data_IF_734495933132
#
_entry.id   IF_734495933132
#
_cell.length_a   1.000
_cell.length_b   1.000
_cell.length_c   1.000
_cell.angle_alpha   90.00
_cell.angle_beta   90.00
_cell.angle_gamma   90.00
#
_symmetry.space_group_name_H-M   'P 1'
#
loop_
_entity.id
_entity.type
_entity.pdbx_description
1 polymer ?
#
# COMPACT_ATOMS: atom_id res chain seq x y z
N UNK A 1 17.87 6.98 -30.07
CA UNK A 1 17.83 8.37 -30.34
C UNK A 1 17.62 8.61 -28.99
N UNK A 2 18.71 9.64 -28.49
CA UNK A 2 18.08 10.51 -27.18
C UNK A 2 16.92 11.31 -27.51
N UNK A 3 15.86 11.35 -26.81
CA UNK A 3 15.17 11.93 -26.32
C UNK A 3 15.17 12.91 -25.75
N UNK A 4 15.70 14.20 -26.54
CA UNK A 4 16.09 15.76 -25.30
C UNK A 4 14.81 16.65 -25.00
N UNK A 5 14.18 16.04 -23.94
CA UNK A 5 13.28 16.84 -23.34
C UNK A 5 13.75 18.09 -23.08
N UNK A 6 12.27 18.82 -24.23
CA UNK A 6 12.23 20.52 -24.54
C UNK A 6 12.45 21.00 -23.28
N UNK A 7 11.52 20.94 -22.43
CA UNK A 7 11.19 21.45 -20.53
C UNK A 7 10.48 20.22 -19.72
N UNK A 8 11.73 20.69 -18.32
CA UNK A 8 11.43 19.50 -17.39
C UNK A 8 10.88 20.53 -16.30
N UNK A 9 9.59 20.01 -15.80
CA UNK A 9 8.86 20.58 -14.93
C UNK A 9 9.34 19.90 -13.20
N UNK A 10 9.54 20.63 -12.70
CA UNK A 10 10.01 19.94 -11.07
C UNK A 10 8.35 19.86 -10.65
N UNK A 11 8.22 18.30 -9.54
CA UNK A 11 7.02 18.72 -8.83
C UNK A 11 7.08 17.81 -7.57
N UNK A 12 6.80 18.17 -6.15
CA UNK A 12 6.92 17.33 -4.98
C UNK A 12 5.22 17.07 -4.40
N UNK A 13 6.15 16.91 -3.35
CA UNK A 13 4.36 15.98 -2.45
C UNK A 13 3.94 17.59 -1.83
N UNK A 14 2.61 17.84 -2.51
CA UNK A 14 2.13 19.32 -1.55
C UNK A 14 2.03 19.35 -0.57
N UNK A 15 1.59 20.50 0.70
CA UNK A 15 1.05 20.49 1.72
C UNK A 15 -0.07 20.13 1.88
N UNK A 16 -0.40 19.57 2.48
CA UNK A 16 -1.72 18.74 2.67
C UNK A 16 -2.27 18.78 4.74
N UNK A 17 -3.40 18.60 4.83
CA UNK A 17 -4.20 18.06 5.72
C UNK A 17 -4.88 16.44 5.67
N UNK A 18 -4.86 15.96 6.76
CA UNK A 18 -5.54 14.41 6.92
C UNK A 18 -7.05 14.86 7.56
N UNK A 19 -7.86 14.39 6.11
CA UNK A 19 -9.43 14.14 6.83
C UNK A 19 -9.56 12.73 7.03
N UNK A 20 -10.92 12.12 7.77
CA UNK A 20 -11.31 11.72 7.48
C UNK A 20 -11.58 10.44 6.17
N UNK A 21 -11.84 11.37 5.01
CA UNK A 21 -12.34 10.48 4.07
C UNK A 21 -10.55 10.28 2.75
N UNK A 22 -9.95 10.97 3.51
CA UNK A 22 -8.49 10.49 2.83
C UNK A 22 -7.07 12.10 2.81
N UNK A 23 -7.52 13.11 2.22
CA UNK A 23 -6.80 14.81 2.31
C UNK A 23 -7.44 15.81 1.25
N UNK A 24 -7.16 16.52 2.17
CA UNK A 24 -7.37 17.88 1.84
C UNK A 24 -6.07 18.92 1.07
N UNK A 25 -6.33 19.18 0.31
CA UNK A 25 -5.43 20.69 -0.31
C UNK A 25 -5.79 22.12 -0.57
N UNK A 26 -5.52 22.87 0.26
CA UNK A 26 -5.47 24.52 -0.14
C UNK A 26 -4.64 24.71 -1.37
N UNK A 27 -5.76 25.73 -2.25
CA UNK A 27 -5.26 26.55 -3.29
C UNK A 27 -6.18 27.73 -3.87
N UNK A 28 -5.32 28.83 -3.26
CA UNK A 28 -5.88 30.44 -3.69
C UNK A 28 -6.51 30.70 -2.29
N UNK A 29 -6.56 29.86 -1.41
CA UNK A 29 -7.71 30.30 0.02
C UNK A 29 -8.50 29.39 -0.13
N UNK A 30 -8.79 28.27 -1.57
CA UNK A 30 -10.19 27.19 -1.35
C UNK A 30 -9.24 25.71 -1.06
N UNK A 31 -10.24 24.78 -0.38
CA UNK A 31 -9.49 23.51 0.09
C UNK A 31 -10.22 22.63 -0.50
N UNK A 32 -9.58 21.42 -0.99
CA UNK A 32 -10.41 20.51 -1.81
C UNK A 32 -10.34 19.77 -1.51
N UNK A 33 -11.20 18.80 -0.95
CA UNK A 33 -11.56 17.59 -0.15
C UNK A 33 -11.45 16.09 -1.32
N UNK A 34 -10.10 15.62 -1.19
CA UNK A 34 -9.78 14.57 -1.90
C UNK A 34 -9.61 13.17 -1.13
N UNK A 35 -10.37 11.99 -2.08
CA UNK A 35 -10.11 10.86 -1.60
C UNK A 35 -8.99 9.56 -1.65
N UNK A 36 -8.05 10.13 -1.61
CA UNK A 36 -7.21 9.55 -2.29
C UNK A 36 -5.83 10.33 -0.88
N UNK A 37 -4.74 9.65 -0.58
CA UNK A 37 -4.06 9.95 0.91
C UNK A 37 -2.65 9.13 0.43
N UNK A 38 -1.89 9.76 1.09
CA UNK A 38 0.21 10.11 0.79
C UNK A 38 1.09 10.02 0.27
N UNK A 39 1.88 10.54 1.12
CA UNK A 39 2.61 11.62 -0.20
C UNK A 39 2.85 11.04 -1.86
N UNK A 40 3.11 9.81 -1.73
CA UNK A 40 3.43 9.45 -3.36
C UNK A 40 2.16 9.48 -4.70
N UNK A 41 0.50 8.99 -3.45
CA UNK A 41 -0.12 9.65 -4.16
C UNK A 41 -0.62 11.27 -4.86
N UNK A 42 0.19 11.51 -3.42
CA UNK A 42 -0.16 13.61 -3.89
C UNK A 42 1.05 13.74 -5.00
N UNK A 43 2.36 13.19 -4.57
CA UNK A 43 3.43 13.21 -5.49
C UNK A 43 2.99 13.13 -7.33
N UNK A 44 2.21 11.72 -7.47
CA UNK A 44 1.39 11.63 -8.54
C UNK A 44 0.32 12.33 -9.03
N UNK A 45 -0.32 12.87 -8.30
CA UNK A 45 -1.56 14.21 -8.56
C UNK A 45 -0.71 15.13 -8.95
N UNK A 46 0.32 16.09 -8.15
CA UNK A 46 0.95 17.15 -8.45
C UNK A 46 1.87 16.94 -9.93
N UNK A 47 1.86 15.36 -10.27
CA UNK A 47 2.28 15.32 -11.40
C UNK A 47 1.53 15.50 -12.90
N UNK A 48 0.28 14.59 -12.75
CA UNK A 48 -0.89 14.97 -13.59
C UNK A 48 -1.68 16.05 -13.22
N UNK A 49 -1.46 16.97 -12.34
CA UNK A 49 -1.94 18.25 -12.42
C UNK A 49 -1.25 19.97 -13.44
N UNK A 50 0.08 19.38 -13.32
CA UNK A 50 0.97 20.03 -14.00
C UNK A 50 0.75 19.61 -15.40
N UNK A 51 0.84 18.48 -15.98
CA UNK A 51 0.62 18.00 -17.12
C UNK A 51 -0.74 18.42 -17.93
N UNK A 52 -1.74 18.83 -17.12
CA UNK A 52 -3.00 19.32 -17.23
C UNK A 52 -3.26 20.52 -17.52
N UNK A 53 -1.98 21.08 -16.83
CA UNK A 53 -2.00 22.69 -16.70
C UNK A 53 -1.29 22.97 -18.10
N UNK A 54 -0.54 22.39 -18.40
CA UNK A 54 0.20 22.37 -19.74
C UNK A 54 -0.84 21.95 -21.04
N UNK A 55 -2.08 21.63 -20.89
CA UNK A 55 -3.31 20.74 -21.74
C UNK A 55 -4.22 22.23 -21.42
N UNK A 56 -4.18 23.13 -20.94
CA UNK A 56 -4.67 24.12 -20.66
C UNK A 56 -6.31 24.18 -19.32
N UNK A 57 -5.98 22.69 -19.00
CA UNK A 57 -6.75 22.67 -18.00
C UNK A 57 -6.30 23.91 -16.32
N UNK A 58 -6.92 24.70 -15.61
CA UNK A 58 -6.92 25.12 -14.53
C UNK A 58 -6.83 23.92 -13.69
N UNK A 59 -6.20 24.74 -12.62
CA UNK A 59 -5.32 23.46 -11.49
C UNK A 59 -6.69 23.53 -10.21
N UNK A 60 -7.45 24.44 -10.73
CA UNK A 60 -8.52 24.32 -9.67
C UNK A 60 -9.57 23.47 -10.21
N UNK A 61 -10.18 23.60 -11.50
CA UNK A 61 -10.77 22.73 -12.35
C UNK A 61 -10.80 21.56 -12.19
N UNK A 62 -9.29 21.27 -12.70
CA UNK A 62 -8.53 19.78 -12.28
C UNK A 62 -8.76 19.27 -10.21
N UNK A 63 -8.57 20.07 -9.27
CA UNK A 63 -8.73 19.59 -8.02
C UNK A 63 -10.40 19.47 -8.11
N UNK A 64 -11.32 20.10 -8.17
CA UNK A 64 -12.58 20.12 -8.73
C UNK A 64 -12.51 18.47 -9.79
N UNK A 65 -12.25 18.17 -10.42
CA UNK A 65 -12.65 16.87 -11.07
C UNK A 65 -11.88 15.58 -10.24
N UNK A 66 -11.06 15.92 -9.43
CA UNK A 66 -10.12 14.49 -8.51
C UNK A 66 -11.26 14.45 -7.08
N UNK A 67 -12.01 15.41 -6.69
CA UNK A 67 -12.71 15.13 -5.40
C UNK A 67 -13.49 13.74 -5.34
N UNK A 68 -13.84 13.01 -6.44
CA UNK A 68 -14.38 11.39 -6.39
C UNK A 68 -13.24 10.83 -6.72
N UNK A 69 -12.45 11.17 -7.40
CA UNK A 69 -11.28 10.27 -7.96
C UNK A 69 -10.73 9.36 -6.30
N UNK A 70 -11.63 7.86 -6.51
CA UNK A 70 -10.70 6.90 -4.94
C UNK A 70 -9.60 6.37 -5.30
N UNK A 71 -8.50 6.76 -6.36
CA UNK A 71 -7.51 6.08 -6.65
C UNK A 71 -7.44 5.46 -8.05
N UNK A 72 -6.59 4.63 -8.32
CA UNK A 72 -5.80 3.87 -9.07
C UNK A 72 -6.70 2.33 -8.34
N UNK A 73 -7.13 1.34 -9.12
CA UNK A 73 -7.65 0.30 -9.32
C UNK A 73 -6.07 -0.44 -8.25
N UNK A 74 -6.52 -1.69 -7.28
CA UNK A 74 -4.94 -1.89 -6.74
C UNK A 74 -4.01 -1.32 -6.05
N UNK A 75 -4.27 0.19 -6.05
CA UNK A 75 -3.31 1.15 -5.41
C UNK A 75 -3.76 2.18 -4.21
N UNK A 76 -3.73 1.25 -3.00
CA UNK A 76 -4.41 1.99 -1.95
C UNK A 76 -5.87 1.34 -1.91
N UNK A 77 -6.63 0.81 -2.75
CA UNK A 77 -7.80 0.16 -3.00
C UNK A 77 -8.63 -0.02 -1.47
N UNK A 78 -9.34 0.42 -1.36
CA UNK A 78 -9.99 -0.04 -0.09
C UNK A 78 -11.14 -0.78 -0.19
N UNK A 79 -11.17 -1.70 0.36
CA UNK A 79 -12.05 -3.19 0.19
C UNK A 79 -13.35 -2.84 1.54
N UNK A 80 -12.95 -2.88 2.33
CA UNK A 80 -14.37 -2.46 3.37
C UNK A 80 -13.36 -1.92 4.11
N UNK A 81 -14.86 -0.73 5.15
CA UNK A 81 -14.76 0.05 6.12
C UNK A 81 -16.18 0.15 6.92
N UNK A 82 -15.85 0.71 8.04
CA UNK A 82 -16.91 1.27 8.89
C UNK A 82 -16.29 1.96 10.39
N UNK A 83 -16.73 2.55 11.13
CA UNK A 83 -16.40 3.58 12.36
C UNK A 83 -14.81 2.58 12.85
N UNK A 84 -15.01 1.52 13.66
CA UNK A 84 -13.78 0.87 13.43
C UNK A 84 -12.91 0.09 12.82
N UNK A 85 -12.95 -0.20 11.90
CA UNK A 85 -12.33 -1.12 11.27
C UNK A 85 -12.03 -0.77 9.46
N UNK A 86 -10.72 -0.95 8.82
CA UNK A 86 -10.58 -0.59 6.87
C UNK A 86 -9.86 -1.74 6.48
N UNK A 87 -10.44 -1.86 6.10
CA UNK A 87 -8.95 -2.90 5.11
C UNK A 87 -8.50 -2.10 3.69
N UNK A 88 -7.42 -2.38 3.24
CA UNK A 88 -6.11 -1.87 2.14
C UNK A 88 -6.58 -2.93 1.20
N UNK A 89 -6.36 -2.91 -0.06
CA UNK A 89 -5.36 -3.85 -1.07
C UNK A 89 -4.75 -2.58 -1.82
N UNK A 90 -3.26 -2.91 -2.12
CA UNK A 90 -2.21 -2.38 -2.25
C UNK A 90 -1.08 -3.52 -3.68
N UNK A 91 -0.72 -2.75 -4.62
CA UNK A 91 0.23 -3.66 -5.50
C UNK A 91 1.60 -3.80 -5.04
N UNK A 92 2.13 -3.00 -3.88
CA UNK A 92 3.28 -2.82 -3.29
C UNK A 92 3.82 -4.28 -3.09
N UNK A 93 5.65 -4.16 -3.89
CA UNK A 93 6.04 -5.27 -4.09
C UNK A 93 7.41 -5.32 -3.46
N UNK A 94 7.61 -3.21 -3.89
CA UNK A 94 9.25 -3.54 -3.34
C UNK A 94 9.73 -2.77 -2.34
N UNK A 95 10.39 -2.51 -2.11
CA UNK A 95 10.91 -2.32 -0.68
C UNK A 95 10.50 -0.77 -0.49
N UNK A 96 10.74 0.02 -0.98
CA UNK A 96 10.15 1.86 -1.16
C UNK A 96 8.73 1.96 -1.00
N UNK A 97 8.07 0.83 -2.32
CA UNK A 97 6.84 0.81 -2.11
C UNK A 97 6.27 0.66 -0.30
N UNK A 98 6.46 -0.47 -0.03
CA UNK A 98 6.22 -1.48 1.06
C UNK A 98 6.12 -0.12 2.05
N UNK A 99 7.36 0.56 2.10
CA UNK A 99 7.77 1.55 2.92
C UNK A 99 6.84 2.83 3.13
N UNK A 100 6.26 3.02 1.81
CA UNK A 100 5.49 4.31 1.56
C UNK A 100 3.84 4.02 1.69
N UNK A 101 3.58 2.94 1.03
CA UNK A 101 2.20 2.28 1.38
C UNK A 101 2.11 2.16 2.84
N UNK A 102 2.93 1.59 3.65
CA UNK A 102 2.26 1.27 5.28
C UNK A 102 2.41 2.51 5.78
N UNK A 103 3.60 3.61 5.59
CA UNK A 103 3.51 4.81 6.22
C UNK A 103 2.16 5.74 6.02
N UNK A 104 1.71 5.99 4.59
CA UNK A 104 0.13 6.15 3.83
C UNK A 104 -0.33 5.77 5.11
N UNK A 105 -0.83 4.29 5.47
CA UNK A 105 -2.01 3.88 5.99
C UNK A 105 -1.79 4.06 7.48
N UNK A 106 -0.53 4.25 8.00
CA UNK A 106 -0.40 4.38 9.21
C UNK A 106 -0.70 5.99 10.01
N UNK A 107 -0.28 7.28 8.69
CA UNK A 107 -0.29 8.51 8.83
C UNK A 107 -1.88 8.92 8.96
N UNK A 108 -2.61 7.74 8.34
CA UNK A 108 -4.36 8.41 7.39
C UNK A 108 -4.86 7.62 9.06
N UNK A 109 -4.17 7.14 9.53
CA UNK A 109 -5.33 5.68 10.88
C UNK A 109 -4.38 5.95 12.04
N UNK A 110 -3.91 7.01 12.56
CA UNK A 110 -3.01 7.41 13.72
C UNK A 110 -2.84 6.72 14.51
N UNK A 111 -4.53 6.68 15.07
CA UNK A 111 -4.72 6.08 16.14
C UNK A 111 -5.19 4.67 16.07
N UNK A 112 -5.26 3.95 14.78
CA UNK A 112 -5.48 2.51 14.96
C UNK A 112 -3.82 1.89 14.55
N UNK A 113 -4.00 0.69 15.37
CA UNK A 113 -3.24 -0.58 14.87
C UNK A 113 -3.01 -0.90 13.50
N UNK A 114 -2.06 -0.63 12.78
CA UNK A 114 -1.57 -0.94 11.11
C UNK A 114 -1.57 -2.63 11.67
N UNK A 115 -1.95 -3.73 10.69
CA UNK A 115 -1.58 -4.88 10.50
C UNK A 115 -1.30 -4.97 9.04
N UNK A 116 -0.06 -5.03 8.78
CA UNK A 116 0.59 -4.99 7.32
C UNK A 116 0.64 -6.67 6.84
N UNK A 117 0.26 -7.14 5.90
CA UNK A 117 0.37 -8.59 5.46
C UNK A 117 1.04 -8.00 3.84
N UNK A 118 2.13 -8.85 3.72
CA UNK A 118 3.06 -8.61 2.29
C UNK A 118 3.48 -9.88 1.63
N UNK A 119 3.20 -10.38 0.52
CA UNK A 119 3.28 -11.10 -0.38
C UNK A 119 4.47 -11.01 -1.21
N UNK A 120 5.45 -12.24 -0.69
CA UNK A 120 6.48 -12.13 -2.08
C UNK A 120 6.21 -13.03 -3.15
N UNK A 121 6.53 -12.28 -4.26
CA UNK A 121 5.49 -12.95 -5.60
C UNK A 121 6.59 -12.59 -6.81
N UNK A 122 6.96 -11.59 -6.56
CA UNK A 122 8.42 -11.10 -7.88
C UNK A 122 9.42 -12.18 -8.33
N UNK A 123 9.66 -12.28 -9.46
CA UNK A 123 11.44 -12.76 -9.52
C UNK A 123 12.27 -12.34 -8.15
N UNK A 124 12.47 -10.90 -8.33
CA UNK A 124 13.49 -10.25 -7.36
C UNK A 124 13.43 -10.44 -5.82
N UNK A 125 11.53 -10.20 -5.35
CA UNK A 125 11.79 -10.32 -4.12
C UNK A 125 11.74 -12.17 -3.47
N UNK A 126 12.14 -12.90 -4.43
CA UNK A 126 12.15 -14.64 -4.16
C UNK A 126 13.68 -14.95 -4.18
N UNK A 127 14.33 -14.14 -4.56
CA UNK A 127 15.88 -14.39 -4.30
C UNK A 127 16.41 -14.12 -3.14
N UNK A 128 17.43 -14.63 -2.31
CA UNK A 128 17.98 -14.41 -1.29
C UNK A 128 19.17 -13.20 -1.08
N UNK A 129 19.61 -13.01 -2.41
CA UNK A 129 20.74 -11.69 -2.26
C UNK A 129 19.27 -10.67 -2.17
N UNK A 130 18.10 -10.63 -2.73
CA UNK A 130 17.41 -9.61 -2.54
C UNK A 130 16.94 -8.91 -1.02
N UNK A 131 16.58 -9.85 -0.38
CA UNK A 131 15.47 -9.78 0.83
C UNK A 131 16.58 -8.96 1.41
N UNK A 132 17.61 -8.64 1.67
CA UNK A 132 17.93 -7.33 2.44
C UNK A 132 17.98 -5.93 2.29
N UNK A 133 17.34 -5.92 1.01
CA UNK A 133 17.04 -4.47 0.73
C UNK A 133 15.61 -4.56 1.44
N UNK A 134 14.74 -5.14 1.93
CA UNK A 134 13.57 -5.08 2.87
C UNK A 134 13.46 -4.68 3.93
N UNK A 135 14.89 -4.42 4.45
CA UNK A 135 14.97 -3.81 5.48
C UNK A 135 14.60 -2.73 6.02
N UNK A 136 13.52 -3.16 7.30
CA UNK A 136 12.76 -2.21 7.85
C UNK A 136 11.50 -1.62 7.34
N UNK A 137 11.39 -1.88 5.93
CA UNK A 137 10.53 -1.56 4.65
C UNK A 137 9.15 -1.59 5.66
N UNK A 138 8.71 -2.86 6.52
CA UNK A 138 7.38 -2.79 7.36
C UNK A 138 7.47 -2.34 8.30
N UNK A 139 8.20 -1.15 9.20
CA UNK A 139 8.77 -0.41 10.44
C UNK A 139 7.66 0.33 11.23
N UNK A 140 6.33 0.68 10.13
CA UNK A 140 5.50 1.71 10.00
C UNK A 140 4.03 0.70 10.69
N UNK A 141 4.06 -0.62 10.62
CA UNK A 141 3.02 -1.67 10.61
C UNK A 141 3.64 -1.73 12.13
N UNK A 142 2.10 -2.40 12.91
CA UNK A 142 2.16 -2.21 14.56
C UNK A 142 2.21 -3.75 14.63
N UNK A 143 1.49 -4.39 13.27
CA UNK A 143 1.76 -5.85 13.33
C UNK A 143 2.29 -6.32 11.45
N UNK A 144 3.36 -7.22 11.72
CA UNK A 144 3.31 -7.48 10.05
C UNK A 144 3.76 -9.13 9.67
N UNK A 145 3.32 -9.28 8.24
CA UNK A 145 3.61 -10.79 8.25
C UNK A 145 4.37 -10.59 6.51
N UNK A 146 4.87 -11.36 6.50
CA UNK A 146 5.48 -11.86 5.37
C UNK A 146 5.10 -13.09 4.69
N UNK A 147 4.19 -13.42 3.86
CA UNK A 147 3.95 -14.45 3.16
C UNK A 147 4.66 -14.99 1.65
N UNK A 148 5.33 -15.90 1.39
CA UNK A 148 5.75 -16.15 0.23
C UNK A 148 5.33 -18.06 0.30
N UNK A 149 5.50 -18.12 -0.99
CA UNK A 149 4.51 -19.76 -2.06
C UNK A 149 5.90 -20.07 -1.98
N UNK A 150 6.41 -21.41 -1.73
CA UNK A 150 7.54 -22.13 -2.01
C UNK A 150 7.06 -23.11 -3.09
N UNK A 151 5.77 -23.04 -3.42
CA UNK A 151 5.75 -23.85 -5.03
C UNK A 151 5.87 -22.39 -6.26
N UNK A 152 5.70 -21.56 -5.58
CA UNK A 152 5.94 -19.86 -7.07
C UNK A 152 7.20 -20.16 -7.00
N UNK A 153 8.66 -20.48 -6.14
CA UNK A 153 9.79 -20.67 -6.12
C UNK A 153 9.96 -21.57 -7.21
N UNK A 154 9.56 -22.92 -6.92
CA UNK A 154 10.01 -24.37 -7.60
C UNK A 154 9.18 -23.38 -9.30
N UNK A 155 7.90 -22.94 -9.47
CA UNK A 155 7.64 -22.96 -10.63
C UNK A 155 8.49 -21.84 -11.27
N UNK A 156 9.33 -21.13 -10.84
CA UNK A 156 9.91 -20.06 -11.27
C UNK A 156 11.65 -20.26 -11.10
N UNK A 157 11.82 -21.74 -11.50
CA UNK A 157 12.92 -22.32 -10.80
C UNK A 157 14.18 -21.75 -10.41
N UNK A 158 13.39 -20.78 -8.88
CA UNK A 158 14.64 -20.23 -8.22
C UNK A 158 14.99 -21.37 -6.98
N UNK A 159 16.21 -20.21 -6.54
CA UNK A 159 16.69 -21.53 -5.50
C UNK A 159 15.56 -21.35 -4.00
N UNK A 160 15.45 -22.12 -3.45
CA UNK A 160 14.57 -22.02 -2.09
C UNK A 160 15.46 -20.95 -1.09
N UNK A 161 13.86 -20.32 -0.83
CA UNK A 161 14.46 -19.50 0.45
C UNK A 161 13.66 -20.09 1.81
N UNK A 162 14.25 -20.19 2.59
CA UNK A 162 13.91 -20.24 4.56
C UNK A 162 12.97 -18.79 5.14
N UNK A 163 12.26 -19.21 6.05
CA UNK A 163 11.66 -18.46 7.13
C UNK A 163 12.77 -17.81 7.48
N UNK A 164 13.66 -18.13 8.32
CA UNK A 164 15.11 -17.54 8.42
C UNK A 164 15.06 -16.34 7.47
N UNK A 165 15.64 -16.78 6.69
CA UNK A 165 16.56 -15.72 5.47
C UNK A 165 14.84 -14.32 5.26
N UNK A 166 13.95 -14.57 4.96
CA UNK A 166 12.60 -13.80 5.08
C UNK A 166 12.32 -12.68 6.23
N UNK A 167 12.68 -13.50 7.23
CA UNK A 167 12.72 -12.70 8.74
C UNK A 167 14.18 -11.85 8.93
N UNK A 168 14.96 -12.49 8.51
CA UNK A 168 16.99 -11.41 8.77
C UNK A 168 16.42 -10.32 7.58
N UNK A 169 16.19 -11.03 6.27
CA UNK A 169 15.97 -9.68 5.01
C UNK A 169 14.96 -8.34 5.51
N UNK A 170 14.30 -8.69 6.27
CA UNK A 170 13.46 -7.48 6.92
C UNK A 170 13.42 -7.49 8.05
N UNK A 171 14.70 -7.77 8.84
CA UNK A 171 15.00 -6.84 10.31
C UNK A 171 14.28 -7.64 11.46
N UNK A 172 14.13 -8.89 11.13
CA UNK A 172 13.38 -9.66 13.02
C UNK A 172 12.43 -9.30 13.56
N UNK A 173 11.35 -8.24 13.04
CA UNK A 173 10.15 -7.82 13.50
C UNK A 173 8.78 -7.71 12.84
N UNK A 174 9.18 -9.51 12.16
CA UNK A 174 7.68 -9.81 11.17
C UNK A 174 7.90 -11.16 11.71
N UNK A 175 6.38 -11.61 11.12
CA UNK A 175 5.55 -12.79 10.96
C UNK A 175 5.98 -13.28 9.58
N UNK A 176 6.82 -14.36 9.34
CA UNK A 176 7.14 -15.03 8.24
C UNK A 176 6.29 -16.47 8.11
N UNK A 177 5.26 -16.61 7.60
CA UNK A 177 4.19 -17.85 6.76
C UNK A 177 5.10 -18.25 5.40
N UNK A 178 4.69 -19.37 4.95
CA UNK A 178 4.77 -19.94 3.50
C UNK A 178 3.36 -20.83 3.23
N UNK A 179 2.52 -21.52 4.27
CA UNK A 179 0.78 -21.09 4.01
C UNK A 179 0.13 -20.28 3.88
N UNK A 180 -1.05 -20.23 2.60
CA UNK A 180 -2.20 -19.16 2.89
C UNK A 180 -2.86 -19.28 4.28
N UNK A 181 -3.12 -20.60 5.04
CA UNK A 181 -4.08 -20.57 5.88
C UNK A 181 -3.58 -20.29 6.76
N UNK A 182 -1.96 -19.82 7.18
CA UNK A 182 -1.10 -19.27 8.22
C UNK A 182 -1.76 -17.75 7.99
N UNK A 183 -1.73 -17.36 6.60
CA UNK A 183 -2.28 -16.30 6.95
C UNK A 183 -3.37 -15.71 6.93
N UNK A 184 -4.62 -16.61 6.74
CA UNK A 184 -5.86 -16.25 7.31
C UNK A 184 -5.79 -16.49 8.85
N UNK A 185 -5.24 -17.01 9.23
CA UNK A 185 -5.02 -18.00 10.90
C UNK A 185 -4.84 -16.36 11.61
N UNK A 186 -3.18 -15.66 11.07
CA UNK A 186 -2.62 -14.53 11.50
C UNK A 186 -3.99 -13.22 11.35
N UNK A 187 -4.39 -12.80 10.10
CA UNK A 187 -5.34 -12.13 10.13
C UNK A 187 -6.78 -11.83 11.12
N UNK A 188 -7.40 -13.29 11.15
CA UNK A 188 -8.35 -13.31 12.13
C UNK A 188 -8.11 -13.08 13.56
N UNK A 189 -6.59 -13.75 13.75
CA UNK A 189 -6.34 -13.33 15.53
C UNK A 189 -5.82 -11.96 15.68
N UNK A 190 -5.20 -11.32 14.60
CA UNK A 190 -4.45 -9.81 14.90
C UNK A 190 -5.66 -8.63 14.44
N UNK A 191 -6.92 -9.25 14.13
CA UNK A 191 -7.28 -8.25 13.52
C UNK A 191 -8.34 -8.01 14.70
N UNK A 192 -8.38 -6.55 15.31
CA UNK A 192 -9.67 -6.59 16.40
C UNK A 192 -9.26 -4.74 16.41
N UNK A 193 -10.69 -4.46 17.44
CA UNK A 193 -10.87 -3.36 17.20
C UNK A 193 -10.45 -2.30 18.07
N UNK A 194 -10.25 -0.81 17.73
CA UNK A 194 -9.96 -0.22 16.11
C UNK A 194 -8.68 -0.91 15.58
N UNK A 195 -8.83 -0.93 14.18
CA UNK A 195 -7.89 -1.65 13.16
C UNK A 195 -7.37 -1.07 12.06
N UNK A 196 -6.37 -0.64 11.69
CA UNK A 196 -6.19 -0.78 9.32
C UNK A 196 -5.83 -1.96 9.36
N UNK A 197 -6.10 -3.06 8.35
CA UNK A 197 -5.59 -4.02 7.59
C UNK A 197 -5.09 -3.93 6.21
N UNK A 198 -3.94 -3.57 5.89
CA UNK A 198 -3.44 -3.71 4.27
C UNK A 198 -2.78 -4.72 4.23
N UNK A 199 -3.11 -5.34 2.87
CA UNK A 199 -2.89 -6.66 2.04
C UNK A 199 -1.77 -6.11 0.81
N UNK A 200 -0.82 -6.46 0.54
CA UNK A 200 0.30 -5.52 -0.18
C UNK A 200 0.90 -6.97 -1.13
N UNK A 201 0.10 -6.94 -2.48
CA UNK A 201 1.23 -8.08 -3.29
C UNK A 201 0.77 -7.68 -4.69
N UNK A 202 1.68 -8.00 -5.34
CA UNK A 202 1.42 -8.51 -6.81
C UNK A 202 1.21 -9.40 -7.41
N UNK A 203 0.70 -10.61 -6.16
CA UNK A 203 -0.05 -11.98 -6.56
C UNK A 203 -1.11 -11.99 -6.22
N UNK A 204 -1.83 -13.07 -5.40
CA UNK A 204 -2.83 -13.01 -4.67
C UNK A 204 -3.04 -13.94 -3.43
N UNK A 205 -1.95 -14.21 -3.13
CA UNK A 205 -1.36 -14.66 -1.91
C UNK A 205 -2.44 -15.99 -1.87
N UNK A 206 -1.37 -16.73 -3.04
CA UNK A 206 -2.31 -18.17 -3.47
C UNK A 206 -3.92 -17.87 -3.47
N UNK A 207 -4.37 -17.20 -4.06
CA UNK A 207 -5.86 -17.60 -4.55
C UNK A 207 -6.72 -16.47 -3.26
N UNK A 208 -5.99 -15.72 -2.71
CA UNK A 208 -7.45 -15.25 -1.17
C UNK A 208 -7.74 -14.24 -2.18
N UNK A 209 -9.35 -13.90 -1.94
CA UNK A 209 -10.23 -13.54 -2.29
C UNK A 209 -10.50 -12.12 -1.23
N UNK A 210 -9.75 -11.14 -1.29
CA UNK A 210 -9.87 -10.00 -0.59
C UNK A 210 -10.93 -9.27 -0.09
N UNK A 211 -12.16 -9.00 -1.21
CA UNK A 211 -13.38 -8.94 -0.89
C UNK A 211 -13.92 -9.61 -0.06
N UNK A 212 -14.47 -11.12 -0.21
CA UNK A 212 -15.00 -11.65 0.74
C UNK A 212 -14.37 -11.90 2.10
N UNK A 213 -13.17 -11.49 2.27
CA UNK A 213 -12.57 -11.67 3.69
C UNK A 213 -12.38 -10.17 4.04
N UNK A 214 -12.69 -9.57 3.34
CA UNK A 214 -12.89 -7.86 4.33
C UNK A 214 -14.07 -8.15 4.54
N UNK A 215 -15.08 -8.69 4.11
CA UNK A 215 -16.62 -8.69 4.24
C UNK A 215 -16.80 -9.62 5.70
N UNK A 216 -16.21 -10.62 5.99
CA UNK A 216 -15.83 -11.78 6.71
C UNK A 216 -15.34 -11.46 7.87
N UNK A 217 -14.41 -10.32 8.10
CA UNK A 217 -13.67 -9.56 9.23
C UNK A 217 -14.94 -8.62 9.68
N UNK A 218 -15.27 -7.99 8.67
CA UNK A 218 -16.51 -6.82 8.55
C UNK A 218 -17.13 -7.33 9.62
N UNK A 219 -17.81 -8.79 9.54
CA UNK A 219 -18.98 -9.13 10.09
C UNK A 219 -18.37 -9.63 11.45
N UNK A 220 -17.63 -10.48 11.93
CA UNK A 220 -17.09 -10.86 12.71
C UNK A 220 -16.73 -9.75 14.09
N UNK A 221 -16.19 -8.39 13.68
CA UNK A 221 -16.28 -7.26 14.14
C UNK A 221 -17.97 -6.80 14.85
N UNK A 222 -19.11 -7.19 14.16
CA UNK A 222 -20.57 -6.76 15.00
C UNK A 222 -20.68 -7.59 15.98
#
# INVERSE_FOLDING_TARGET
QTIKATRALAYETPLFEVIEAGTSLQLNGTSYPLQIFGDHNLQNLMGAMLVSEQMGIPKEKFLEAMSDFTGAGKRLQKVVSNESFVMYKDFAHSPSKLKATTQAVKQQYKERPLIACMELHTFSSLKKEFLPQYFNSMQNADMALVYFNPKVLAHKKLEPITKEDVLQGFGGSITVVNDTQEVYAFVREKVSKPCALLMMSSGTFDGIDFDALGEELLKAMH
#
